data_IF_795164837502
#
_entry.id   IF_795164837502
#
_cell.length_a   1.000
_cell.length_b   1.000
_cell.length_c   1.000
_cell.angle_alpha   90.00
_cell.angle_beta   90.00
_cell.angle_gamma   90.00
#
_symmetry.space_group_name_H-M   'P 1'
#
loop_
_entity.id
_entity.type
_entity.pdbx_description
1 polymer ?
#
# COMPACT_ATOMS: atom_id res chain seq x y z
N UNK A 1 -19.47 62.35 1.23
CA UNK A 1 -19.46 61.14 1.51
C UNK A 1 -18.34 59.97 1.49
N UNK A 2 -17.92 59.60 2.45
CA UNK A 2 -17.79 58.32 2.67
C UNK A 2 -15.90 57.03 2.72
N UNK A 3 -15.26 57.45 2.85
CA UNK A 3 -14.89 56.18 3.87
C UNK A 3 -14.43 55.32 2.64
N UNK A 4 -13.37 54.46 2.83
CA UNK A 4 -12.41 53.71 3.91
C UNK A 4 -10.92 53.85 3.15
N UNK A 5 -9.61 53.79 4.38
CA UNK A 5 -8.28 53.32 4.10
C UNK A 5 -8.82 51.97 4.50
N UNK A 6 -7.27 51.44 3.71
CA UNK A 6 -6.18 50.22 4.36
C UNK A 6 -5.81 48.75 3.90
N UNK A 7 -4.61 48.82 3.78
CA UNK A 7 -3.65 47.93 3.68
C UNK A 7 -3.74 46.35 3.62
N UNK A 8 -3.60 45.31 2.53
CA UNK A 8 -1.97 44.44 2.69
C UNK A 8 -2.23 43.51 1.82
N UNK A 9 -0.77 43.69 1.86
CA UNK A 9 -0.16 42.32 1.07
C UNK A 9 -0.98 41.08 1.24
N UNK A 10 -0.80 39.84 0.81
CA UNK A 10 -0.87 38.25 1.09
C UNK A 10 -0.50 37.91 0.40
N UNK A 11 1.27 37.99 -0.09
CA UNK A 11 1.90 36.56 -0.61
C UNK A 11 1.83 35.59 0.55
N UNK A 12 1.41 34.87 0.00
CA UNK A 12 0.71 33.25 0.81
C UNK A 12 1.66 32.01 0.14
N UNK A 13 2.80 31.82 -0.20
CA UNK A 13 3.19 30.45 -0.90
C UNK A 13 2.94 29.30 0.01
N UNK A 14 2.31 28.67 -0.97
CA UNK A 14 1.87 27.45 -0.49
C UNK A 14 2.67 26.26 -1.42
N UNK A 15 4.11 25.87 -0.80
CA UNK A 15 5.09 24.81 -0.54
C UNK A 15 4.53 23.89 -2.57
N UNK A 16 5.91 24.42 -3.16
CA UNK A 16 5.65 23.48 -4.07
C UNK A 16 6.55 22.38 -3.71
N UNK A 17 5.81 21.31 -3.26
CA UNK A 17 6.21 20.15 -2.73
C UNK A 17 6.73 19.44 -4.10
N UNK A 18 7.93 19.41 -3.93
CA UNK A 18 8.99 18.87 -5.25
C UNK A 18 8.14 17.16 -5.17
N UNK A 19 7.42 17.14 -6.26
CA UNK A 19 7.02 16.03 -6.67
C UNK A 19 8.31 15.75 -7.64
N UNK A 20 9.26 15.17 -7.28
CA UNK A 20 10.66 14.16 -7.62
C UNK A 20 9.80 14.11 -8.96
N UNK A 21 10.23 13.55 -9.87
CA UNK A 21 9.12 13.01 -11.35
C UNK A 21 8.93 11.70 -10.83
N UNK A 22 7.91 11.00 -10.56
CA UNK A 22 7.28 10.09 -10.54
C UNK A 22 7.51 9.77 -11.84
N UNK A 23 8.45 9.05 -12.20
CA UNK A 23 8.26 8.35 -13.67
C UNK A 23 7.38 7.25 -13.46
N UNK A 24 6.34 7.49 -14.43
CA UNK A 24 4.70 7.14 -13.89
C UNK A 24 4.53 5.53 -14.19
N UNK A 25 5.01 5.16 -13.18
CA UNK A 25 5.22 3.57 -12.79
C UNK A 25 3.82 2.92 -13.08
N UNK A 26 3.27 2.20 -14.14
CA UNK A 26 2.45 1.55 -14.54
C UNK A 26 2.15 0.87 -14.03
N UNK A 27 1.38 0.33 -13.16
CA UNK A 27 1.07 -0.69 -12.20
C UNK A 27 0.71 -1.69 -12.38
N UNK A 28 -0.37 -1.47 -13.46
CA UNK A 28 -0.55 -2.71 -14.91
C UNK A 28 0.54 -3.69 -14.58
N UNK A 29 2.06 -3.06 -14.95
CA UNK A 29 2.99 -4.19 -15.20
C UNK A 29 3.32 -5.03 -14.14
N UNK A 30 2.93 -4.71 -12.99
CA UNK A 30 3.09 -5.30 -11.53
C UNK A 30 1.76 -6.24 -10.94
N UNK A 31 0.97 -6.20 -12.66
CA UNK A 31 -0.53 -6.72 -12.28
C UNK A 31 -1.69 -6.59 -11.22
N UNK A 32 -1.35 -5.11 -11.33
CA UNK A 32 -2.38 -4.09 -9.73
C UNK A 32 -3.10 -3.31 -10.15
N UNK A 33 -4.89 -3.91 -10.33
CA UNK A 33 -5.59 -3.25 -10.89
C UNK A 33 -6.66 -2.78 -9.85
N UNK A 34 -6.82 -1.55 -9.82
CA UNK A 34 -8.21 -1.02 -8.91
C UNK A 34 -7.12 -1.15 -7.14
N UNK A 35 -6.09 -1.69 -7.09
CA UNK A 35 -5.65 -1.62 -5.77
C UNK A 35 -5.20 -3.60 -5.18
N UNK A 36 -5.63 -4.27 -6.06
CA UNK A 36 -6.02 -5.57 -6.02
C UNK A 36 -5.04 -6.48 -7.40
N UNK A 37 -4.71 -7.71 -6.76
CA UNK A 37 -3.36 -8.40 -7.60
C UNK A 37 -4.28 -10.25 -7.91
N UNK A 38 -4.15 -10.76 -8.56
CA UNK A 38 -4.78 -12.10 -9.05
C UNK A 38 -4.43 -13.12 -7.63
N UNK A 39 -4.49 -13.81 -7.26
CA UNK A 39 -4.37 -14.63 -6.47
C UNK A 39 -3.50 -15.66 -7.03
N UNK A 40 -4.09 -16.07 -8.59
CA UNK A 40 -2.75 -17.25 -9.02
C UNK A 40 -1.62 -16.45 -10.00
N UNK A 41 -1.33 -15.00 -9.50
CA UNK A 41 0.21 -14.84 -9.85
C UNK A 41 0.88 -14.52 -8.64
N UNK A 42 0.70 -14.94 -7.14
CA UNK A 42 0.83 -14.54 -6.55
C UNK A 42 1.83 -16.10 -5.80
N UNK A 43 2.82 -16.35 -6.05
CA UNK A 43 4.01 -17.41 -5.82
C UNK A 43 4.27 -17.74 -4.72
N UNK A 44 4.72 -16.64 -3.67
CA UNK A 44 5.27 -16.96 -2.12
C UNK A 44 5.00 -15.13 -1.94
N UNK A 45 4.77 -14.92 -0.52
CA UNK A 45 4.25 -14.18 0.34
C UNK A 45 6.00 -14.38 1.38
N UNK A 46 6.24 -12.96 1.42
CA UNK A 46 7.56 -13.27 2.62
C UNK A 46 7.53 -11.81 3.27
N UNK A 47 6.80 -12.31 5.05
CA UNK A 47 6.53 -11.27 5.82
C UNK A 47 8.15 -10.57 6.37
N UNK A 48 8.52 -9.14 6.07
CA UNK A 48 9.81 -8.66 6.37
C UNK A 48 9.53 -8.28 7.79
N UNK A 49 8.36 -7.35 8.14
CA UNK A 49 8.30 -6.99 9.42
C UNK A 49 6.66 -6.85 9.75
N UNK A 50 6.18 -6.00 10.99
CA UNK A 50 5.59 -6.19 11.72
C UNK A 50 4.03 -5.36 10.61
N UNK A 51 4.39 -4.74 10.13
CA UNK A 51 4.12 -3.35 8.81
C UNK A 51 3.82 -3.69 7.53
N UNK A 52 5.17 -4.82 6.88
CA UNK A 52 5.26 -4.97 5.73
C UNK A 52 5.51 -6.45 5.40
N UNK A 53 5.03 -6.76 4.35
CA UNK A 53 5.49 -8.27 3.60
C UNK A 53 5.77 -8.08 1.94
N UNK A 54 6.71 -8.92 1.35
CA UNK A 54 6.84 -8.73 -0.16
C UNK A 54 6.00 -10.28 -0.80
N UNK A 55 4.94 -9.80 -1.35
CA UNK A 55 4.81 -10.80 -2.54
C UNK A 55 5.33 -11.26 -3.45
N UNK A 56 5.78 -12.17 -4.12
CA UNK A 56 6.90 -12.69 -5.22
C UNK A 56 5.80 -13.27 -6.37
N UNK A 57 5.48 -12.75 -7.40
CA UNK A 57 4.90 -12.86 -8.69
C UNK A 57 5.63 -14.03 -9.16
N UNK A 58 5.00 -14.77 -9.97
CA UNK A 58 5.33 -16.02 -11.27
C UNK A 58 6.00 -15.30 -12.26
N UNK A 59 6.19 -13.90 -12.25
CA UNK A 59 6.86 -13.34 -13.44
C UNK A 59 8.14 -12.36 -13.09
N UNK A 60 8.62 -12.96 -11.75
CA UNK A 60 9.58 -12.83 -10.35
C UNK A 60 9.98 -11.63 -10.44
N UNK A 61 8.39 -10.49 -10.63
CA UNK A 61 8.27 -9.32 -10.28
C UNK A 61 7.93 -9.14 -8.53
N UNK A 62 8.16 -8.37 -8.18
CA UNK A 62 7.83 -8.12 -6.62
C UNK A 62 7.07 -7.08 -6.16
N UNK A 63 6.14 -7.26 -5.32
CA UNK A 63 5.61 -6.37 -4.83
C UNK A 63 5.05 -6.25 -3.24
N UNK A 64 5.09 -4.90 -2.64
CA UNK A 64 5.14 -4.63 -0.93
C UNK A 64 3.68 -4.05 -0.95
N UNK A 65 3.26 -5.27 0.36
CA UNK A 65 2.24 -5.85 0.50
C UNK A 65 2.51 -4.44 2.40
N UNK A 66 1.26 -3.48 2.40
CA UNK A 66 1.75 -3.00 3.47
C UNK A 66 0.20 -2.81 4.51
N UNK A 67 0.53 -3.48 5.78
CA UNK A 67 -0.58 -3.64 6.66
C UNK A 67 -0.72 -2.11 7.03
N UNK A 68 -2.19 -1.90 7.44
CA UNK A 68 -2.98 -0.53 8.26
C UNK A 68 -2.30 -1.11 9.66
N UNK A 69 -1.03 -0.31 10.02
CA UNK A 69 -0.94 -0.23 11.43
C UNK A 69 -0.09 -1.60 11.91
N UNK A 70 0.56 -1.81 13.27
CA UNK A 70 1.37 -2.96 13.29
C UNK A 70 0.50 -3.79 13.51
N UNK A 71 0.92 -5.19 12.94
CA UNK A 71 0.11 -6.56 12.63
C UNK A 71 0.93 -7.91 13.51
N UNK A 72 0.92 -7.21 15.01
CA UNK A 72 1.74 -7.94 15.64
C UNK A 72 1.78 -9.32 15.42
N UNK A 73 2.78 -10.47 15.58
CA UNK A 73 3.36 -11.65 15.58
C UNK A 73 3.29 -12.42 14.27
N UNK A 74 3.46 -11.14 13.42
CA UNK A 74 2.67 -11.64 11.66
C UNK A 74 4.47 -12.10 11.20
N UNK A 75 5.55 -11.71 11.73
CA UNK A 75 6.82 -12.32 11.45
C UNK A 75 7.37 -13.34 12.30
N UNK A 76 6.60 -13.90 13.17
CA UNK A 76 7.41 -14.79 14.30
C UNK A 76 6.24 -16.13 14.10
N UNK A 77 5.05 -15.68 14.00
CA UNK A 77 3.93 -16.78 13.46
C UNK A 77 3.29 -16.81 12.02
N UNK A 78 3.30 -15.93 11.19
CA UNK A 78 2.99 -15.99 9.63
C UNK A 78 1.39 -15.88 9.85
N UNK A 79 0.84 -16.16 8.82
CA UNK A 79 -0.45 -15.55 8.43
C UNK A 79 -1.02 -16.70 7.85
N UNK A 80 -2.87 -16.44 7.44
CA UNK A 80 -3.08 -17.31 6.35
C UNK A 80 -4.32 -15.59 6.20
N UNK A 81 -4.63 -15.92 4.38
CA UNK A 81 -5.39 -14.99 3.75
C UNK A 81 -6.09 -16.01 3.38
N UNK A 82 -7.47 -15.26 2.78
CA UNK A 82 -8.37 -15.65 1.63
C UNK A 82 -8.50 -14.64 0.43
N UNK A 83 -8.24 -15.18 -0.59
CA UNK A 83 -8.72 -14.68 -1.56
C UNK A 83 -9.74 -14.27 -1.97
N UNK A 84 -10.84 -13.36 -2.51
CA UNK A 84 -12.17 -13.64 -3.07
C UNK A 84 -12.00 -13.28 -4.70
N UNK A 85 -12.92 -14.68 -5.63
CA UNK A 85 -13.35 -13.54 -6.91
C UNK A 85 -11.59 -14.24 -7.56
N UNK A 86 -10.44 -14.92 -6.73
CA UNK A 86 -9.35 -15.02 -7.81
C UNK A 86 -8.82 -13.77 -7.22
N UNK A 87 -9.14 -12.54 -6.41
CA UNK A 87 -8.01 -11.13 -5.99
C UNK A 87 -7.57 -11.67 -4.61
N UNK A 88 -7.05 -10.58 -4.20
CA UNK A 88 -6.55 -10.36 -3.55
C UNK A 88 -6.30 -8.74 -3.32
N UNK A 89 -6.53 -7.82 -2.99
CA UNK A 89 -6.76 -6.64 -2.88
C UNK A 89 -6.51 -5.80 -1.33
N UNK A 90 -6.17 -4.67 -1.57
CA UNK A 90 -5.60 -3.40 -0.61
C UNK A 90 -7.15 -3.39 -0.13
N UNK A 91 -7.06 -2.64 1.48
CA UNK A 91 -8.62 -1.89 1.74
C UNK A 91 -10.01 -2.74 2.67
N UNK A 92 -9.70 -3.90 1.23
CA UNK A 92 -10.92 -4.62 1.14
C UNK A 92 -10.65 -6.22 2.01
N UNK A 93 -9.35 -6.50 1.70
CA UNK A 93 -8.68 -7.88 2.60
C UNK A 93 -7.89 -7.54 3.42
N UNK A 94 -7.18 -9.22 4.36
CA UNK A 94 -7.45 -9.01 5.80
C UNK A 94 -6.70 -10.53 5.87
N UNK A 95 -5.10 -10.27 6.57
CA UNK A 95 -4.56 -11.37 6.64
C UNK A 95 -5.30 -11.75 8.32
N UNK A 96 -5.00 -12.79 8.46
CA UNK A 96 -4.86 -13.68 10.16
C UNK A 96 -3.70 -14.22 10.09
N UNK A 97 -2.98 -13.65 11.63
CA UNK A 97 -2.18 -14.05 12.09
C UNK A 97 -2.34 -15.51 12.59
N UNK A 98 -1.51 -16.47 12.39
CA UNK A 98 -1.96 -17.92 12.84
C UNK A 98 -2.19 -18.37 14.10
N UNK A 99 -1.22 -17.80 15.20
CA UNK A 99 -1.07 -18.26 16.50
C UNK A 99 -2.24 -17.06 17.58
N UNK A 100 -2.37 -15.71 16.99
CA UNK A 100 -2.76 -15.29 17.83
C UNK A 100 -4.18 -14.66 17.22
N UNK A 101 -4.31 -15.13 15.73
CA UNK A 101 -5.95 -15.14 15.47
C UNK A 101 -5.85 -13.66 14.93
N UNK A 102 -5.02 -12.41 15.00
CA UNK A 102 -5.54 -11.24 14.88
C UNK A 102 -5.31 -11.00 13.16
N UNK A 103 -6.73 -10.13 13.30
CA UNK A 103 -6.78 -9.83 11.58
C UNK A 103 -6.24 -8.48 11.54
N UNK A 104 -4.92 -8.48 10.80
CA UNK A 104 -4.62 -6.95 9.85
C UNK A 104 -5.34 -7.41 8.38
N UNK A 105 -5.44 -5.70 8.38
CA UNK A 105 -6.39 -4.94 7.21
C UNK A 105 -4.88 -4.71 6.37
N UNK A 106 -4.88 -5.02 4.95
CA UNK A 106 -4.02 -4.74 3.65
C UNK A 106 -4.28 -3.02 3.80
N UNK A 107 -3.27 -2.48 3.82
CA UNK A 107 -3.69 -0.71 3.47
C UNK A 107 -3.07 -0.47 2.10
N UNK A 108 -2.20 -1.13 1.37
CA UNK A 108 -1.71 -0.57 0.56
C UNK A 108 -0.86 -2.16 -0.12
N UNK A 109 -0.76 -2.09 -1.64
CA UNK A 109 0.08 -2.95 -2.63
C UNK A 109 0.79 -2.25 -3.19
N UNK A 110 2.21 -2.00 -3.57
CA UNK A 110 3.23 -1.09 -4.50
C UNK A 110 4.15 -1.60 -5.30
N UNK A 111 4.36 -1.86 -6.09
CA UNK A 111 5.93 -2.15 -7.01
C UNK A 111 7.20 -1.84 -5.65
N UNK A 112 7.29 -2.99 -5.27
CA UNK A 112 9.18 -2.87 -5.31
C UNK A 112 9.95 -3.53 -6.03
N UNK A 113 11.08 -2.15 -6.03
CA UNK A 113 12.45 -2.45 -6.71
C UNK A 113 13.49 -2.65 -5.95
N UNK A 114 13.82 -3.56 -6.25
CA UNK A 114 14.84 -4.22 -5.42
C UNK A 114 16.44 -2.70 -6.06
#
# INVERSE_FOLDING_TARGET
>A
MSQVSVFADENMPEVIASELPTADIDLSDWGIYNGCISNSRILDIKVLDANTAILELVDGKKVAMRFMGRCRGIKHYGFVYTARNNQFCARTHSVRVMETGTHCQVESLKPYLE
#
